data_IF_414794968321
#
_entry.id   IF_414794968321
#
_cell.length_a   1.000
_cell.length_b   1.000
_cell.length_c   1.000
_cell.angle_alpha   90.00
_cell.angle_beta   90.00
_cell.angle_gamma   90.00
#
_symmetry.space_group_name_H-M   'P 1'
#
loop_
_entity.id
_entity.type
_entity.pdbx_description
1 polymer ?
#
# COMPACT_ATOMS: atom_id res chain seq x y z
N UNK A 1 11.06 -12.94 -3.66
CA UNK A 1 10.39 -13.73 -2.03
C UNK A 1 9.63 -12.44 -1.61
N UNK A 2 8.21 -13.04 -0.77
CA UNK A 2 6.68 -11.84 -1.07
C UNK A 2 6.61 -11.85 0.68
N UNK A 3 5.93 -10.95 1.00
CA UNK A 3 6.02 -10.17 2.45
C UNK A 3 4.77 -9.69 2.50
N UNK A 4 3.78 -9.53 3.79
CA UNK A 4 2.66 -8.98 4.15
C UNK A 4 2.98 -8.14 4.80
N UNK A 5 2.91 -6.83 4.10
CA UNK A 5 3.34 -5.27 4.91
C UNK A 5 1.84 -4.84 6.02
N UNK A 6 1.78 -5.05 6.94
CA UNK A 6 0.61 -4.47 7.82
C UNK A 6 0.36 -3.39 7.89
N UNK A 7 -0.53 -2.95 7.83
CA UNK A 7 -0.69 -1.29 7.55
C UNK A 7 -2.15 -1.42 8.43
N UNK A 8 -2.47 0.10 9.23
CA UNK A 8 -3.70 0.19 10.15
C UNK A 8 -4.37 1.54 9.61
N UNK A 9 -5.73 1.28 9.41
CA UNK A 9 -5.88 2.42 9.04
C UNK A 9 -6.37 3.46 9.87
N UNK A 10 -6.18 4.67 9.09
CA UNK A 10 -6.27 5.70 10.71
C UNK A 10 -7.52 6.64 10.64
N UNK A 11 -8.34 6.08 9.55
CA UNK A 11 -9.61 6.69 10.01
C UNK A 11 -11.02 5.29 10.37
N UNK A 12 -10.35 3.98 10.24
CA UNK A 12 -11.66 3.51 10.35
C UNK A 12 -11.25 2.16 11.96
N UNK A 13 -9.70 2.40 11.49
CA UNK A 13 -8.70 1.71 12.88
C UNK A 13 -8.58 -0.21 12.44
N UNK A 14 -8.88 -0.36 11.27
CA UNK A 14 -9.10 -2.15 11.12
C UNK A 14 -7.79 -1.87 9.87
N UNK A 15 -7.13 -3.31 11.02
CA UNK A 15 -5.86 -3.18 10.26
C UNK A 15 -6.26 -4.14 8.86
N UNK A 16 -4.95 -4.40 8.36
CA UNK A 16 -4.97 -4.65 6.65
C UNK A 16 -3.80 -5.22 6.29
N UNK A 17 -3.49 -5.94 5.49
CA UNK A 17 -1.74 -6.34 4.77
C UNK A 17 -2.27 -6.20 3.45
N UNK A 18 -0.45 -5.54 2.50
CA UNK A 18 -0.41 -5.64 1.59
C UNK A 18 0.72 -6.90 1.26
N UNK A 19 0.09 -7.74 0.11
CA UNK A 19 1.53 -8.43 -0.30
C UNK A 19 2.80 -7.75 -1.10
N UNK A 20 3.29 -7.55 -1.03
CA UNK A 20 4.29 -6.82 -1.83
C UNK A 20 5.67 -8.21 -2.05
N UNK A 21 6.36 -7.53 -3.01
CA UNK A 21 7.80 -8.22 -3.34
C UNK A 21 8.83 -7.70 -2.25
N UNK A 22 9.57 -8.71 -1.51
CA UNK A 22 10.51 -8.13 -0.58
C UNK A 22 11.27 -7.21 -1.21
N UNK A 23 12.19 -7.51 -2.60
CA UNK A 23 13.31 -6.77 -3.23
C UNK A 23 12.47 -5.33 -3.31
N UNK A 24 11.32 -5.01 -4.44
CA UNK A 24 10.96 -3.83 -4.81
C UNK A 24 10.44 -3.49 -3.32
N UNK A 25 10.15 -3.88 -2.40
CA UNK A 25 9.44 -2.73 -1.06
C UNK A 25 10.83 -2.22 -0.79
N UNK A 26 12.05 -2.91 -0.65
CA UNK A 26 13.21 -2.26 0.00
C UNK A 26 13.82 -1.28 -0.88
N UNK A 27 13.62 -0.96 -2.31
CA UNK A 27 13.77 -0.70 -3.06
C UNK A 27 13.02 0.86 -3.21
N UNK A 28 11.69 0.61 -2.68
CA UNK A 28 11.07 1.94 -2.38
C UNK A 28 11.50 2.57 -1.03
N UNK A 29 11.82 1.68 -0.18
CA UNK A 29 12.41 1.84 1.57
C UNK A 29 13.32 3.11 0.86
N UNK A 30 14.64 2.65 0.02
CA UNK A 30 15.62 3.44 -0.32
C UNK A 30 15.31 4.56 -1.24
N UNK A 31 14.13 5.06 -1.44
CA UNK A 31 14.12 5.97 -2.11
C UNK A 31 13.53 6.29 -3.58
N UNK A 32 13.75 5.34 -4.20
CA UNK A 32 12.78 4.86 -5.64
C UNK A 32 11.17 4.97 -5.50
N UNK A 33 10.88 5.48 -6.48
CA UNK A 33 9.47 6.18 -6.73
C UNK A 33 8.34 4.58 -6.71
N UNK A 34 7.31 4.68 -5.57
CA UNK A 34 6.71 3.34 -5.55
C UNK A 34 6.13 2.69 -7.16
N UNK A 35 6.04 3.54 -7.86
CA UNK A 35 5.15 3.15 -9.22
C UNK A 35 6.53 2.52 -10.15
N UNK A 36 7.80 2.98 -9.77
CA UNK A 36 8.81 2.22 -10.06
C UNK A 36 9.58 1.49 -9.57
N UNK A 37 9.56 1.43 -8.19
CA UNK A 37 9.98 0.13 -7.50
C UNK A 37 8.68 -0.98 -7.16
N UNK A 38 7.65 -0.71 -7.42
CA UNK A 38 7.09 -2.04 -7.05
C UNK A 38 5.67 -1.83 -8.61
N UNK A 39 6.22 -1.84 -9.58
CA UNK A 39 5.31 -1.50 -11.03
C UNK A 39 3.75 -2.75 -10.99
N UNK A 40 3.91 -3.98 -10.40
CA UNK A 40 2.71 -4.81 -10.39
C UNK A 40 1.78 -4.15 -9.93
N UNK A 41 1.80 -3.63 -8.35
CA UNK A 41 0.37 -2.66 -7.80
C UNK A 41 -0.45 -2.33 -8.12
N UNK A 42 -1.83 -2.59 -8.07
CA UNK A 42 -2.62 -1.54 -8.39
C UNK A 42 -2.46 -0.24 -7.84
N UNK A 43 -3.47 0.30 -8.35
CA UNK A 43 -3.40 1.83 -7.22
C UNK A 43 -3.87 2.04 -6.20
N UNK A 44 -5.05 1.10 -5.70
CA UNK A 44 -5.55 0.75 -4.76
C UNK A 44 -4.47 0.26 -3.69
N UNK A 45 -3.36 -0.58 -3.93
CA UNK A 45 -2.43 -1.36 -3.11
C UNK A 45 -1.38 -0.12 -2.85
N UNK A 46 -1.12 0.57 -3.58
CA UNK A 46 -0.26 1.64 -3.59
C UNK A 46 -0.83 2.78 -1.97
N UNK A 47 -1.27 3.04 -2.73
CA UNK A 47 -2.19 4.14 -2.05
C UNK A 47 -2.27 3.68 -0.11
N UNK A 48 -2.43 2.01 -0.28
CA UNK A 48 -2.86 1.60 1.02
C UNK A 48 -1.08 1.78 1.58
N UNK A 49 -0.26 1.25 1.01
CA UNK A 49 1.37 1.76 1.32
C UNK A 49 1.38 3.14 1.81
N UNK A 50 0.87 4.26 1.18
CA UNK A 50 1.20 5.23 1.29
C UNK A 50 0.55 6.17 2.15
N UNK A 51 -0.43 5.86 2.25
CA UNK A 51 -1.70 6.57 3.15
C UNK A 51 -2.10 5.51 4.16
N UNK A 52 -1.78 4.30 4.30
CA UNK A 52 -2.05 3.50 5.02
C UNK A 52 -3.69 3.36 5.21
N UNK A 53 -4.40 3.78 4.22
CA UNK A 53 -6.23 3.49 4.34
C UNK A 53 -6.28 2.47 3.25
N UNK A 54 -7.78 1.72 4.29
CA UNK A 54 -7.84 0.19 3.93
C UNK A 54 -8.72 1.00 3.08
N UNK A 55 -8.95 -0.44 1.67
CA UNK A 55 -9.34 -0.11 0.12
C UNK A 55 -11.03 0.49 0.61
N UNK A 56 -11.70 -0.02 1.68
CA UNK A 56 -13.00 0.29 2.04
C UNK A 56 -13.11 1.77 2.12
N UNK A 57 -12.13 2.64 3.41
CA UNK A 57 -11.95 4.32 3.38
C UNK A 57 -11.61 4.98 2.14
N UNK A 58 -10.87 3.76 1.56
CA UNK A 58 -10.22 4.56 -0.11
C UNK A 58 -11.45 5.06 -0.89
N UNK A 59 -12.47 4.05 -1.03
CA UNK A 59 -13.42 3.87 -1.63
C UNK A 59 -14.40 5.03 -1.28
N UNK A 60 -14.46 5.38 -0.44
CA UNK A 60 -15.66 6.45 0.57
C UNK A 60 -14.61 7.70 0.11
N UNK A 61 -13.60 7.33 0.29
CA UNK A 61 -13.07 9.22 0.11
C UNK A 61 -12.64 9.74 -1.47
N UNK A 62 -12.68 8.86 -2.27
CA UNK A 62 -12.60 8.64 -3.81
C UNK A 62 -13.90 8.46 -4.13
N UNK A 63 -14.43 8.36 -4.17
CA UNK A 63 -16.20 8.23 -4.82
C UNK A 63 -16.78 9.31 -4.66
N UNK A 64 -17.13 10.05 -6.11
CA UNK A 64 -17.39 10.67 -6.27
C UNK A 64 -19.37 10.40 -6.20
#
# INVERSE_FOLDING_TARGET
MRIDVEITCPFCGEDHAVEVNLAQYEAWQNGELIQNAMPDLTLTEREQLISGLCPKCQAEMFEE
#
